data_IF_971585822808
#
_entry.id   IF_971585822808
#
_cell.length_a   1.000
_cell.length_b   1.000
_cell.length_c   1.000
_cell.angle_alpha   90.00
_cell.angle_beta   90.00
_cell.angle_gamma   90.00
#
_symmetry.space_group_name_H-M   'P 1'
#
loop_
_entity.id
_entity.type
_entity.pdbx_description
1 polymer ?
#
# COMPACT_ATOMS: atom_id res chain seq x y z
N UNK A 1 -0.19 9.40 26.48
CA UNK A 1 0.16 7.59 26.29
C UNK A 1 0.77 7.62 24.71
N UNK A 2 1.27 6.62 24.59
CA UNK A 2 2.13 6.34 23.00
C UNK A 2 1.18 4.54 22.74
N UNK A 3 1.14 4.63 21.41
CA UNK A 3 0.23 2.96 21.30
C UNK A 3 1.41 2.59 20.12
N UNK A 4 1.99 1.52 20.61
CA UNK A 4 2.65 0.79 19.23
C UNK A 4 2.17 -0.26 18.48
N UNK A 5 1.84 -0.42 17.17
CA UNK A 5 1.02 -1.31 16.61
C UNK A 5 2.15 -2.54 15.94
N UNK A 6 1.77 -3.49 15.70
CA UNK A 6 2.68 -4.98 14.94
C UNK A 6 1.96 -5.75 14.54
N UNK A 7 2.13 -6.31 13.25
CA UNK A 7 1.91 -7.85 12.44
C UNK A 7 2.55 -8.04 11.80
N UNK A 8 2.26 -9.75 11.88
CA UNK A 8 3.23 -10.51 11.32
C UNK A 8 4.77 -10.29 11.22
N UNK A 9 5.48 -9.88 12.42
CA UNK A 9 6.96 -9.50 12.87
C UNK A 9 7.40 -7.81 12.53
N UNK A 10 6.41 -7.42 11.95
CA UNK A 10 6.96 -5.94 11.68
C UNK A 10 5.96 -4.86 11.73
N UNK A 11 6.90 -3.82 12.39
CA UNK A 11 5.69 -2.42 12.92
C UNK A 11 4.94 -1.88 12.10
N UNK A 12 3.48 -1.79 12.56
CA UNK A 12 2.86 -1.17 11.60
C UNK A 12 2.89 0.73 11.88
N UNK A 13 3.74 1.61 10.77
CA UNK A 13 4.03 2.72 11.09
C UNK A 13 3.20 3.80 10.25
N UNK A 14 2.15 3.28 9.75
CA UNK A 14 1.19 3.88 9.03
C UNK A 14 -0.20 3.47 8.72
N UNK A 15 -1.19 3.61 8.90
CA UNK A 15 -2.65 3.18 8.50
C UNK A 15 -3.51 3.99 8.11
N UNK A 16 -4.63 4.42 7.38
CA UNK A 16 -5.64 4.79 6.86
C UNK A 16 -6.68 4.30 6.12
N UNK A 17 -7.52 5.49 6.33
CA UNK A 17 -8.74 4.70 4.96
C UNK A 17 -9.11 6.37 4.32
N UNK A 18 -9.19 6.13 3.17
CA UNK A 18 -9.22 7.57 2.04
C UNK A 18 -10.70 7.15 1.20
N UNK A 19 -11.29 8.13 1.05
CA UNK A 19 -11.96 8.31 0.10
C UNK A 19 -11.55 9.12 -1.51
N UNK A 20 -11.43 8.74 -2.28
CA UNK A 20 -11.38 8.84 -4.01
C UNK A 20 -12.22 9.90 -4.43
N UNK A 21 -11.70 10.89 -5.27
CA UNK A 21 -12.52 11.79 -5.77
C UNK A 21 -13.50 11.08 -6.42
N UNK A 22 -13.64 9.87 -7.41
CA UNK A 22 -14.31 9.40 -8.15
C UNK A 22 -14.34 8.02 -8.08
N UNK A 23 -15.08 7.09 -8.91
CA UNK A 23 -15.03 5.78 -8.54
C UNK A 23 -13.29 5.22 -9.46
N UNK A 24 -12.81 5.79 -10.36
CA UNK A 24 -11.62 5.23 -11.09
C UNK A 24 -10.89 6.08 -11.42
N UNK A 25 -10.71 7.34 -10.10
CA UNK A 25 -9.50 8.28 -10.13
C UNK A 25 -8.39 7.67 -9.19
N UNK A 26 -7.63 8.14 -9.52
CA UNK A 26 -6.15 7.25 -8.91
C UNK A 26 -6.11 7.80 -7.53
N UNK A 27 -5.21 6.63 -6.64
CA UNK A 27 -4.72 7.17 -5.25
C UNK A 27 -3.18 7.39 -5.31
N UNK A 28 -2.82 8.99 -4.91
CA UNK A 28 -0.99 8.88 -5.03
C UNK A 28 -0.72 8.83 -3.12
N UNK A 29 0.01 7.93 -3.26
CA UNK A 29 0.91 8.25 -1.69
C UNK A 29 2.03 8.58 -1.61
N UNK A 30 2.37 9.66 -1.10
CA UNK A 30 4.04 9.72 -1.64
C UNK A 30 4.49 9.40 0.13
N UNK A 31 5.76 8.90 0.00
CA UNK A 31 6.42 8.26 1.53
C UNK A 31 7.89 9.05 1.60
N UNK A 32 7.68 9.37 2.16
CA UNK A 32 9.37 10.50 2.49
C UNK A 32 9.33 9.79 4.33
N UNK A 33 10.86 9.06 3.77
CA UNK A 33 11.35 8.59 5.11
C UNK A 33 12.48 9.40 5.86
N UNK A 34 12.90 9.26 7.29
CA UNK A 34 14.42 9.47 7.42
C UNK A 34 15.66 9.35 6.30
N UNK A 35 16.37 10.42 6.22
CA UNK A 35 18.00 9.67 5.08
C UNK A 35 17.59 10.10 3.78
N UNK A 36 16.57 10.35 3.36
CA UNK A 36 16.26 11.59 2.14
C UNK A 36 15.36 10.40 0.80
N UNK A 37 15.11 8.89 1.65
CA UNK A 37 14.37 7.95 1.01
C UNK A 37 13.10 8.86 0.79
N UNK A 38 12.68 9.08 -0.58
CA UNK A 38 11.11 9.36 -0.78
C UNK A 38 10.97 8.21 -2.16
N UNK A 39 9.36 7.95 -2.29
CA UNK A 39 8.63 7.37 -3.20
C UNK A 39 7.67 7.64 -3.10
N UNK A 40 6.54 7.53 -4.77
CA UNK A 40 5.32 7.65 -4.55
C UNK A 40 4.32 5.92 -5.15
N UNK A 41 3.29 6.17 -4.37
CA UNK A 41 2.80 4.64 -4.59
C UNK A 41 1.23 5.39 -5.34
N UNK A 42 1.00 4.61 -6.66
CA UNK A 42 -0.20 5.34 -7.71
C UNK A 42 -0.81 4.03 -7.48
N UNK A 43 -1.75 4.36 -6.88
CA UNK A 43 -2.98 3.71 -7.46
C UNK A 43 -3.85 3.10 -8.73
N UNK A 44 -4.11 2.64 -9.69
CA UNK A 44 -4.48 2.81 -10.81
C UNK A 44 -5.81 1.56 -11.19
N UNK A 45 -7.01 2.38 -10.23
CA UNK A 45 -8.65 1.30 -10.90
C UNK A 45 -8.47 1.19 -12.47
N UNK A 46 -8.65 0.55 -12.85
CA UNK A 46 -9.71 0.60 -14.16
C UNK A 46 -10.67 -0.45 -14.67
N UNK A 47 -11.11 -0.15 -15.85
CA UNK A 47 -12.65 -1.24 -15.93
C UNK A 47 -11.97 -1.56 -17.60
N UNK A 48 -11.98 -3.33 -17.83
CA UNK A 48 -12.19 -3.59 -19.19
C UNK A 48 -13.05 -4.61 -19.19
N UNK A 49 -13.49 -5.11 -20.56
CA UNK A 49 -14.83 -5.97 -20.76
C UNK A 49 -14.48 -7.69 -20.48
N UNK A 50 -13.39 -7.71 -20.04
CA UNK A 50 -12.70 -9.20 -19.31
C UNK A 50 -13.78 -9.60 -18.40
N UNK A 51 -13.78 -8.13 -17.30
CA UNK A 51 -14.20 -8.43 -16.16
C UNK A 51 -13.29 -9.44 -14.49
N UNK A 52 -11.55 -9.86 -15.51
CA UNK A 52 -11.02 -10.51 -14.60
C UNK A 52 -10.07 -9.66 -13.60
N UNK A 53 -10.88 -9.85 -12.13
CA UNK A 53 -9.67 -8.96 -11.41
C UNK A 53 -8.21 -9.54 -11.30
N UNK A 54 -7.42 -8.09 -11.60
CA UNK A 54 -6.39 -8.33 -11.99
C UNK A 54 -5.38 -7.50 -11.17
N UNK A 55 -4.07 -7.21 -10.16
CA UNK A 55 -3.25 -6.47 -10.05
C UNK A 55 -2.21 -6.41 -10.46
N UNK A 56 -1.41 -5.41 -11.19
CA UNK A 56 -0.28 -5.24 -11.96
C UNK A 56 0.79 -4.00 -10.83
N UNK A 57 2.06 -4.83 -10.51
CA UNK A 57 3.12 -3.63 -10.49
C UNK A 57 3.67 -3.19 -11.22
N UNK A 58 4.34 -2.15 -11.34
CA UNK A 58 5.37 -1.79 -11.97
C UNK A 58 6.36 -0.50 -11.29
N UNK A 59 7.18 -0.59 -10.90
CA UNK A 59 8.47 0.64 -10.77
C UNK A 59 8.81 1.05 -11.63
N UNK A 60 8.85 2.24 -11.53
CA UNK A 60 9.53 3.04 -12.80
C UNK A 60 10.30 4.71 -12.12
N UNK A 61 11.88 4.45 -11.62
CA UNK A 61 12.42 5.56 -10.73
C UNK A 61 11.49 5.43 -9.60
N UNK A 62 11.51 6.38 -8.76
CA UNK A 62 10.65 6.48 -7.73
C UNK A 62 9.59 6.07 -7.28
N UNK A 63 8.42 5.69 -8.78
CA UNK A 63 7.15 5.83 -8.27
C UNK A 63 6.71 3.96 -8.52
N UNK A 64 6.01 3.70 -8.10
CA UNK A 64 5.45 2.39 -7.78
C UNK A 64 3.99 2.69 -8.34
N UNK A 65 3.52 2.31 -9.67
CA UNK A 65 2.30 1.84 -10.01
C UNK A 65 1.79 0.71 -9.87
N UNK A 66 1.09 0.70 -9.42
CA UNK A 66 -0.31 -0.68 -8.75
C UNK A 66 -1.65 0.03 -9.56
N UNK A 67 -1.31 -0.95 -10.68
CA UNK A 67 -2.62 -0.98 -11.57
C UNK A 67 -3.98 -2.19 -11.00
N UNK A 68 -5.00 -1.47 -10.62
CA UNK A 68 -6.35 -2.42 -10.28
C UNK A 68 -7.26 -2.63 -11.55
N UNK A 69 -6.92 -3.39 -11.62
CA UNK A 69 -8.05 -3.93 -12.98
C UNK A 69 -9.02 -4.91 -12.18
N UNK A 70 -10.12 -4.27 -13.14
CA UNK A 70 -12.01 -4.87 -12.44
C UNK A 70 -12.00 -5.23 -11.08
N UNK A 71 -11.28 -4.31 -10.36
CA UNK A 71 -11.83 -4.42 -8.79
C UNK A 71 -13.23 -4.15 -8.70
N UNK A 72 -13.70 -5.52 -7.45
CA UNK A 72 -14.95 -5.64 -7.14
C UNK A 72 -15.84 -4.39 -6.56
N UNK A 73 -16.91 -4.04 -6.83
CA UNK A 73 -17.56 -3.36 -5.55
C UNK A 73 -17.59 -3.75 -3.94
N UNK A 74 -17.54 -5.06 -3.74
CA UNK A 74 -17.57 -5.57 -2.72
C UNK A 74 -16.63 -5.48 -1.83
N UNK A 75 -15.27 -5.11 -2.92
CA UNK A 75 -13.83 -4.97 -1.87
C UNK A 75 -13.06 -5.93 -3.12
N UNK A 76 -12.07 -5.49 -3.08
CA UNK A 76 -10.78 -6.08 -4.01
C UNK A 76 -9.48 -5.52 -3.32
N UNK A 77 -8.18 -6.32 -3.35
CA UNK A 77 -7.10 -5.74 -2.88
C UNK A 77 -5.91 -6.98 -3.05
N UNK A 78 -4.67 -6.33 -2.20
CA UNK A 78 -4.17 -7.16 -2.21
C UNK A 78 -4.12 -8.29 -1.11
N UNK A 79 -3.46 -9.92 -1.59
CA UNK A 79 -4.00 -11.30 -0.76
C UNK A 79 -3.26 -10.84 0.45
N UNK A 80 -2.02 -10.34 0.69
CA UNK A 80 -0.76 -10.28 1.55
C UNK A 80 0.18 -8.72 1.43
N UNK A 81 0.81 -8.36 2.26
CA UNK A 81 1.27 -7.08 2.04
C UNK A 81 2.40 -7.35 1.16
N UNK A 82 2.44 -6.48 0.36
CA UNK A 82 3.85 -6.48 -0.56
C UNK A 82 4.72 -5.74 -0.06
N UNK A 83 6.37 -6.37 -0.70
CA UNK A 83 7.55 -5.32 -0.17
C UNK A 83 7.80 -4.71 -1.68
N UNK A 84 7.61 -3.20 -0.95
CA UNK A 84 7.77 -2.23 -1.39
C UNK A 84 9.07 -1.79 -1.92
N UNK A 85 10.08 -1.54 -0.94
CA UNK A 85 11.39 -1.00 -0.81
C UNK A 85 12.09 -1.55 0.08
N UNK A 86 13.16 -1.88 0.36
CA UNK A 86 14.41 -2.07 1.05
C UNK A 86 15.55 -0.82 1.41
N UNK A 87 14.96 -0.18 3.17
CA UNK A 87 15.27 1.09 3.64
C UNK A 87 16.54 0.20 4.63
N UNK A 88 18.06 0.90 4.59
CA UNK A 88 18.90 0.38 5.76
C UNK A 88 18.88 -1.04 6.12
N UNK A 89 18.70 -1.86 4.95
CA UNK A 89 18.62 -3.79 5.32
C UNK A 89 17.33 -3.70 5.78
N UNK A 90 15.93 -3.02 6.13
CA UNK A 90 14.99 -3.36 6.62
C UNK A 90 13.74 -3.22 5.50
N UNK A 91 13.04 -4.27 5.45
CA UNK A 91 11.55 -3.95 4.12
C UNK A 91 10.84 -3.39 4.60
N UNK A 92 10.01 -2.29 3.64
CA UNK A 92 9.11 -1.42 3.84
C UNK A 92 7.68 -2.52 3.04
N UNK A 93 6.79 -2.52 3.70
CA UNK A 93 5.80 -3.29 2.56
C UNK A 93 4.50 -2.36 2.94
N UNK A 94 3.29 -2.71 1.79
CA UNK A 94 2.07 -2.13 2.18
C UNK A 94 0.91 -2.98 1.40
N UNK A 95 -0.16 -2.82 2.33
CA UNK A 95 -0.72 -3.12 1.40
C UNK A 95 -2.41 -2.47 1.47
N UNK A 96 -3.03 -2.86 0.86
CA UNK A 96 -4.48 -1.75 0.44
C UNK A 96 -5.61 -2.88 0.21
N UNK A 97 -6.59 -2.26 0.57
CA UNK A 97 -7.86 -2.68 0.18
C UNK A 97 -9.26 -1.48 -0.34
N UNK A 98 -9.86 -1.78 -1.31
CA UNK A 98 -10.80 -0.83 -1.83
C UNK A 98 -11.89 -1.45 -1.94
N UNK A 99 -13.08 -0.52 -1.36
CA UNK A 99 -14.60 -0.80 -1.58
C UNK A 99 -14.83 0.54 -3.06
N UNK A 100 -16.31 0.13 -3.37
CA UNK A 100 -17.33 1.05 -3.67
C UNK A 100 -18.17 1.37 -3.36
N UNK A 101 -18.21 2.33 -2.52
CA UNK A 101 -18.73 3.25 -1.25
C UNK A 101 -20.41 3.66 -2.04
N UNK A 102 -21.55 3.10 -1.74
CA UNK A 102 -22.59 3.84 -2.42
C UNK A 102 -22.41 3.13 -4.14
N UNK A 103 -22.84 4.04 -5.04
CA UNK A 103 -22.46 3.96 -6.33
C UNK A 103 -21.19 4.48 -6.95
N UNK A 104 -21.06 5.42 -6.45
CA UNK A 104 -19.68 6.21 -7.45
C UNK A 104 -18.55 6.47 -6.42
N UNK A 105 -18.38 6.34 -5.19
CA UNK A 105 -16.90 6.65 -4.48
C UNK A 105 -16.40 5.85 -4.20
N UNK A 106 -15.13 5.55 -4.38
CA UNK A 106 -14.41 3.96 -3.95
C UNK A 106 -13.59 4.99 -2.72
N UNK A 107 -13.75 4.17 -1.57
CA UNK A 107 -12.54 4.12 -0.77
C UNK A 107 -11.44 3.27 -0.66
N UNK A 108 -10.34 3.25 -0.23
CA UNK A 108 -9.03 2.67 0.00
C UNK A 108 -8.41 2.50 1.30
N UNK A 109 -8.82 1.57 2.05
CA UNK A 109 -7.73 1.31 3.14
C UNK A 109 -6.45 0.72 3.07
N UNK A 110 -5.29 0.92 3.73
CA UNK A 110 -4.48 0.49 3.41
C UNK A 110 -3.38 0.77 4.89
N UNK A 111 -2.77 -0.16 4.83
CA UNK A 111 -1.39 -0.17 5.83
C UNK A 111 0.13 -0.35 5.45
N UNK A 112 1.01 0.35 5.81
CA UNK A 112 2.46 0.56 5.85
C UNK A 112 3.05 -0.59 7.28
N UNK A 113 3.34 -1.21 6.64
CA UNK A 113 4.60 -1.65 7.72
C UNK A 113 6.23 -1.84 7.56
N UNK A 114 6.57 -1.84 8.21
CA UNK A 114 8.18 -2.12 8.48
C UNK A 114 8.92 -2.86 9.45
N UNK A 115 9.97 -3.73 8.72
CA UNK A 115 10.51 -4.95 9.16
C UNK A 115 11.15 -4.14 10.31
N UNK A 116 10.91 -4.94 11.60
CA UNK A 116 11.28 -4.35 12.44
C UNK A 116 13.14 -4.34 12.63
N UNK A 117 13.86 -3.15 13.32
CA UNK A 117 15.28 -3.72 13.64
C UNK A 117 15.64 -5.08 14.32
N UNK A 118 16.30 -5.75 14.67
CA UNK A 118 16.54 -6.98 14.98
C UNK A 118 16.98 -6.00 16.14
N UNK A 119 16.93 -6.91 17.21
CA UNK A 119 17.42 -6.83 18.58
C UNK A 119 18.70 -6.43 18.46
N UNK A 120 19.45 -5.74 18.83
CA UNK A 120 21.14 -5.75 18.45
C UNK A 120 21.25 -6.67 18.99
N UNK A 121 22.26 -7.65 17.89
CA UNK A 121 22.69 -8.79 18.16
C UNK A 121 23.83 -8.35 18.51
N UNK A 122 24.21 -7.97 20.35
CA UNK A 122 25.60 -7.79 20.61
C UNK A 122 26.75 -8.82 20.04
N UNK A 123 27.24 -7.61 19.25
CA UNK A 123 28.60 -8.17 18.53
C UNK A 123 29.60 -8.64 19.67
N UNK A 124 30.24 -10.18 19.51
CA UNK A 124 31.03 -10.98 20.90
C UNK A 124 31.87 -9.86 22.04
#
# INVERSE_FOLDING_TARGET
MQIYLSSGGCDIIASGQTFLFGRQEDLRIRVEMEQGFSMEIRLNFMENESGEVRIQSRLKGDILTISCLNFENAGSGVSAPQEIAEIDGRKLYFTFWSYVDGKESRSVRYTFFYEKKPPFSGMP
#
